data_IF_914826962739
#
_entry.id   IF_914826962739
#
_cell.length_a   1.000
_cell.length_b   1.000
_cell.length_c   1.000
_cell.angle_alpha   90.00
_cell.angle_beta   90.00
_cell.angle_gamma   90.00
#
_symmetry.space_group_name_H-M   'P 1'
#
loop_
_entity.id
_entity.type
_entity.pdbx_description
1 polymer ?
#
# COMPACT_ATOMS: atom_id res chain seq x y z
N UNK A 1 11.47 9.29 0.98
CA UNK A 1 10.87 7.98 1.63
C UNK A 1 9.91 7.70 2.86
N UNK A 2 10.60 7.34 3.69
CA UNK A 2 10.54 7.06 4.75
C UNK A 2 9.19 7.68 5.77
N UNK A 3 9.86 8.89 6.09
CA UNK A 3 9.05 9.89 6.74
C UNK A 3 7.71 10.30 5.99
N UNK A 4 7.65 10.24 4.84
CA UNK A 4 6.58 10.60 4.31
C UNK A 4 5.37 9.36 4.32
N UNK A 5 5.63 8.35 3.88
CA UNK A 5 5.10 7.27 4.39
C UNK A 5 4.39 6.91 5.77
N UNK A 6 5.08 7.05 6.42
CA UNK A 6 5.00 6.75 7.77
C UNK A 6 3.60 8.21 8.30
N UNK A 7 3.63 9.16 8.12
CA UNK A 7 2.62 10.23 8.11
C UNK A 7 1.61 10.10 7.24
N UNK A 8 1.08 9.36 6.23
CA UNK A 8 0.63 8.72 5.29
C UNK A 8 -0.20 7.79 5.69
N UNK A 9 0.22 6.66 6.90
CA UNK A 9 -0.16 5.59 6.99
C UNK A 9 -0.97 6.23 8.89
N UNK A 10 -0.69 7.25 9.33
CA UNK A 10 -1.32 7.52 10.66
C UNK A 10 -2.79 8.64 10.38
N UNK A 11 -2.91 8.48 9.12
CA UNK A 11 -3.99 9.40 8.44
C UNK A 11 -5.42 8.18 8.53
N UNK A 12 -5.08 7.03 9.31
CA UNK A 12 -5.85 5.89 8.78
C UNK A 12 -6.24 5.26 10.07
N UNK A 13 -7.59 5.05 10.75
CA UNK A 13 -7.79 4.24 11.55
C UNK A 13 -7.40 2.67 11.34
N UNK A 14 -6.19 2.25 11.51
CA UNK A 14 -6.10 0.41 11.14
C UNK A 14 -7.04 -0.04 11.82
N UNK A 15 -6.92 -0.19 13.29
CA UNK A 15 -8.20 -1.01 13.80
C UNK A 15 -9.58 -1.19 13.52
N UNK A 16 -10.29 -0.32 12.54
CA UNK A 16 -11.46 -0.76 11.68
C UNK A 16 -11.40 -1.53 10.50
N UNK A 17 -9.91 -1.29 9.74
CA UNK A 17 -9.79 -2.39 8.28
C UNK A 17 -9.85 -3.59 8.72
N UNK A 18 -10.37 -4.11 7.63
CA UNK A 18 -10.07 -5.46 7.49
C UNK A 18 -8.73 -5.89 6.58
N UNK A 19 -8.64 -7.03 5.84
CA UNK A 19 -7.45 -7.38 5.42
C UNK A 19 -7.00 -6.38 4.25
N UNK A 20 -8.37 -6.04 3.53
CA UNK A 20 -8.01 -5.92 1.92
C UNK A 20 -8.24 -4.34 2.18
N UNK A 21 -8.62 -3.61 3.44
CA UNK A 21 -8.84 -2.17 3.51
C UNK A 21 -6.50 -1.91 3.96
N UNK A 22 -6.58 -2.65 4.73
CA UNK A 22 -5.19 -2.94 5.63
C UNK A 22 -4.16 -2.38 3.96
N UNK A 23 -4.13 -3.48 3.18
CA UNK A 23 -3.71 -3.88 2.14
C UNK A 23 -3.69 -2.32 1.17
N UNK A 24 -5.02 -1.58 0.98
CA UNK A 24 -5.49 -0.73 0.08
C UNK A 24 -4.85 0.69 0.63
N UNK A 25 -4.56 0.59 1.69
CA UNK A 25 -4.13 1.78 2.87
C UNK A 25 -2.74 1.70 2.62
N UNK A 26 -1.80 0.69 2.52
CA UNK A 26 -0.41 0.23 2.53
C UNK A 26 0.19 0.48 1.11
N UNK A 27 -0.70 0.15 -0.15
CA UNK A 27 -0.33 0.33 -1.39
C UNK A 27 -0.53 2.17 -1.54
N UNK A 28 -1.70 2.65 -1.29
CA UNK A 28 -1.99 4.11 -1.78
C UNK A 28 -0.98 4.99 -0.69
N UNK A 29 -0.62 4.68 0.48
CA UNK A 29 0.60 5.40 1.09
C UNK A 29 1.85 5.34 0.32
N UNK A 30 2.58 4.15 0.15
CA UNK A 30 3.05 4.12 -0.57
C UNK A 30 3.62 5.03 -1.82
N UNK A 31 2.45 4.51 -3.18
CA UNK A 31 2.83 5.75 -4.04
C UNK A 31 2.15 7.00 -3.30
N UNK A 32 1.77 7.96 -2.49
CA UNK A 32 1.55 9.04 -2.21
C UNK A 32 2.87 8.99 -2.13
N UNK A 33 3.67 8.32 -1.58
CA UNK A 33 4.82 8.90 -0.38
C UNK A 33 6.21 8.71 -1.53
N UNK A 34 5.43 8.57 -2.57
CA UNK A 34 7.00 8.20 -4.10
C UNK A 34 7.27 9.38 -5.13
N UNK A 35 8.20 9.76 -5.18
CA UNK A 35 8.35 10.63 -5.89
C UNK A 35 9.52 10.26 -6.62
N UNK A 36 8.97 10.41 -8.39
CA UNK A 36 9.54 10.04 -9.34
C UNK A 36 10.41 10.53 -9.82
N UNK A 37 11.05 11.98 -9.06
CA UNK A 37 12.51 12.74 -9.95
C UNK A 37 13.54 11.93 -8.77
N UNK A 38 12.82 11.46 -8.00
CA UNK A 38 13.76 11.26 -6.85
C UNK A 38 14.29 9.76 -6.31
N UNK A 39 12.98 9.21 -6.64
CA UNK A 39 13.24 7.89 -6.16
C UNK A 39 13.29 6.77 -7.09
N UNK A 40 13.53 5.44 -6.76
CA UNK A 40 13.87 4.35 -7.79
C UNK A 40 12.52 3.90 -8.00
N UNK A 41 12.50 3.50 -9.44
CA UNK A 41 11.42 2.67 -9.23
C UNK A 41 11.34 1.36 -8.74
N UNK A 42 10.08 1.31 -8.49
CA UNK A 42 10.19 -0.63 -7.39
C UNK A 42 8.69 -0.93 -8.24
N UNK A 43 8.78 -2.68 -7.17
CA UNK A 43 7.53 -3.20 -7.77
C UNK A 43 7.01 -3.76 -5.69
N UNK A 44 5.59 -4.34 -6.06
CA UNK A 44 4.97 -4.37 -5.13
C UNK A 44 5.23 -5.99 -4.56
N UNK A 45 5.75 -6.23 -3.44
CA UNK A 45 5.42 -7.64 -2.91
C UNK A 45 4.44 -7.46 -1.76
N UNK A 46 3.30 -8.84 -1.83
CA UNK A 46 2.45 -8.52 -0.90
C UNK A 46 1.96 -9.27 0.05
N UNK A 47 2.44 -9.47 1.27
CA UNK A 47 2.16 -11.12 2.14
C UNK A 47 1.32 -10.42 3.39
N UNK A 48 0.06 -11.32 3.73
CA UNK A 48 -0.66 -11.16 4.43
C UNK A 48 -0.63 -12.24 5.61
N UNK A 49 -0.66 -12.36 6.94
CA UNK A 49 -1.32 -12.80 8.08
C UNK A 49 -2.07 -12.29 8.84
N UNK A 50 -2.87 -13.27 8.46
CA UNK A 50 -4.31 -12.94 10.05
C UNK A 50 -4.97 -13.96 9.89
N UNK A 51 -6.23 -13.74 11.27
CA UNK A 51 -6.73 -14.51 11.35
C UNK A 51 -7.82 -15.85 10.39
N UNK A 52 -8.01 -14.59 9.57
CA UNK A 52 -8.96 -15.54 7.92
C UNK A 52 -7.55 -17.02 7.27
N UNK A 53 -6.38 -16.18 7.82
CA UNK A 53 -5.22 -17.11 6.88
C UNK A 53 -4.90 -17.77 7.85
N UNK A 54 -5.54 -18.33 9.06
CA UNK A 54 -5.23 -19.38 10.16
C UNK A 54 -3.61 -18.89 10.86
N UNK A 55 -3.42 -17.50 10.93
CA UNK A 55 -2.15 -16.96 11.26
C UNK A 55 -1.13 -17.47 10.27
N UNK A 56 -1.15 -17.87 9.15
CA UNK A 56 -0.14 -18.88 8.57
C UNK A 56 0.26 -17.40 7.18
N UNK A 57 1.48 -17.55 6.67
CA UNK A 57 1.55 -16.20 5.97
C UNK A 57 1.04 -16.60 4.26
N UNK A 58 0.96 -16.05 3.72
CA UNK A 58 -0.01 -15.97 2.71
C UNK A 58 0.54 -14.93 1.88
N UNK A 59 1.57 -15.58 0.34
CA UNK A 59 2.26 -14.14 -0.33
C UNK A 59 1.01 -14.63 -1.39
N UNK A 60 0.32 -12.67 -1.72
CA UNK A 60 -0.75 -12.69 -2.98
C UNK A 60 0.13 -12.92 -3.66
N UNK A 61 -0.86 -13.45 -4.98
CA UNK A 61 -0.27 -13.29 -7.01
C UNK A 61 -0.03 -12.14 -7.32
N UNK A 62 0.74 -12.47 -8.46
CA UNK A 62 1.01 -10.87 -9.12
C UNK A 62 -0.50 -10.02 -9.34
N UNK A 63 -1.54 -10.86 -10.04
CA UNK A 63 -2.71 -10.71 -10.52
C UNK A 63 -3.06 -9.77 -9.75
N UNK A 64 -3.62 -10.60 -8.01
CA UNK A 64 -3.67 -10.06 -6.82
C UNK A 64 -3.27 -8.50 -6.48
N UNK A 65 -2.03 -8.65 -6.68
CA UNK A 65 -1.08 -6.70 -6.30
C UNK A 65 -0.99 -6.19 -7.08
N UNK A 66 -1.75 -6.62 -8.19
CA UNK A 66 -1.56 -5.71 -9.65
C UNK A 66 -3.28 -5.33 -9.75
N UNK A 67 -4.29 -5.34 -8.99
CA UNK A 67 -5.26 -5.41 -8.79
C UNK A 67 -5.36 -3.66 -7.83
N UNK A 68 -4.40 -3.65 -6.80
CA UNK A 68 -4.23 -2.89 -5.69
C UNK A 68 -3.46 -1.55 -6.56
N UNK A 69 -2.11 -2.44 -7.26
CA UNK A 69 -1.25 -1.16 -8.05
C UNK A 69 -2.23 -0.40 -9.17
N UNK A 70 -3.00 -0.74 -9.85
CA UNK A 70 -3.73 -0.10 -11.45
C UNK A 70 -4.77 1.47 -10.47
N UNK A 71 -4.86 0.98 -9.18
CA UNK A 71 -5.59 2.08 -8.36
C UNK A 71 -4.72 3.68 -8.27
N UNK A 72 -3.39 3.56 -7.91
CA UNK A 72 -2.77 4.01 -7.31
C UNK A 72 -0.86 4.66 -8.52
N UNK A 73 -1.15 3.54 -9.15
CA UNK A 73 0.46 3.91 -9.84
C UNK A 73 0.78 5.40 -10.23
N UNK A 74 -0.80 6.10 -10.64
CA UNK A 74 -1.06 7.00 -11.26
C UNK A 74 -0.69 8.58 -10.28
N UNK A 75 -0.92 8.29 -9.12
CA UNK A 75 -1.13 8.87 -8.08
C UNK A 75 0.48 9.58 -7.86
N UNK A 76 0.33 10.78 -8.77
CA UNK A 76 1.73 11.85 -8.39
C UNK A 76 1.58 12.86 -7.04
N UNK A 77 2.09 13.35 -6.97
CA UNK A 77 2.20 14.09 -5.54
C UNK A 77 0.82 15.52 -5.50
N UNK A 78 1.17 15.69 -6.38
CA UNK A 78 0.21 17.05 -6.97
C UNK A 78 -1.70 16.92 -6.75
N UNK A 79 -2.20 16.03 -6.25
CA UNK A 79 -3.61 15.50 -5.75
C UNK A 79 -3.57 16.04 -4.14
N UNK A 80 -3.43 17.29 -3.77
CA UNK A 80 -3.49 17.58 -2.65
C UNK A 80 -4.35 19.09 -2.27
N UNK A 81 -5.53 19.34 -3.00
CA UNK A 81 -6.85 19.82 -2.68
C UNK A 81 -6.77 20.34 -1.28
#
# INVERSE_FOLDING_TARGET
MHRKARTEIEKYDLESLDVNGLIDCGVKSFYKSFDPIVDKEFKLEIGVMSDETNGKFKRLSEDEVMSYVELYKDLTVEDVE
#
